data_IF_119007941342
#
_entry.id   IF_119007941342
#
_cell.length_a   1.000
_cell.length_b   1.000
_cell.length_c   1.000
_cell.angle_alpha   90.00
_cell.angle_beta   90.00
_cell.angle_gamma   90.00
#
_symmetry.space_group_name_H-M   'P 1'
#
loop_
_entity.id
_entity.type
_entity.pdbx_description
1 polymer ?
#
# COMPACT_ATOMS: atom_id res chain seq x y z
N UNK A 1 -16.12 30.97 6.07
CA UNK A 1 -14.89 31.31 6.74
C UNK A 1 -14.63 30.10 8.10
N UNK A 2 -15.86 29.65 8.68
CA UNK A 2 -16.01 29.32 10.32
C UNK A 2 -16.05 27.68 10.09
N UNK A 3 -16.75 27.23 9.18
CA UNK A 3 -16.59 25.42 8.83
C UNK A 3 -15.79 25.36 8.64
N UNK A 4 -14.55 25.84 7.75
CA UNK A 4 -12.83 25.55 6.91
C UNK A 4 -12.04 25.80 8.08
N UNK A 5 -12.52 26.71 9.07
CA UNK A 5 -11.36 26.45 10.49
C UNK A 5 -11.26 25.46 11.89
N UNK A 6 -12.57 25.02 11.40
CA UNK A 6 -13.07 23.83 12.56
C UNK A 6 -12.03 22.85 12.25
N UNK A 7 -12.71 22.47 10.59
CA UNK A 7 -11.96 21.37 9.84
C UNK A 7 -10.74 21.38 10.33
N UNK A 8 -9.80 22.57 9.90
CA UNK A 8 -8.22 22.81 10.31
C UNK A 8 -8.37 22.27 11.57
N UNK A 9 -8.69 23.12 13.15
CA UNK A 9 -8.53 22.48 14.35
C UNK A 9 -8.52 20.95 14.48
N UNK A 10 -9.86 20.40 13.89
CA UNK A 10 -9.90 18.49 13.54
C UNK A 10 -8.80 18.15 13.10
N UNK A 11 -8.25 18.29 11.91
CA UNK A 11 -7.22 18.44 11.32
C UNK A 11 -5.93 18.37 12.54
N UNK A 12 -5.81 18.90 12.92
CA UNK A 12 -4.64 19.92 14.07
C UNK A 12 -4.71 18.51 15.18
N UNK A 13 -5.61 18.41 15.96
CA UNK A 13 -6.27 17.35 17.21
C UNK A 13 -5.77 16.35 16.59
N UNK A 14 -6.35 15.63 15.34
CA UNK A 14 -5.75 14.74 14.67
C UNK A 14 -4.22 14.24 14.92
N UNK A 15 -3.63 15.03 14.48
CA UNK A 15 -1.90 14.84 13.93
C UNK A 15 -1.29 15.02 15.56
N UNK A 16 -1.99 15.31 16.76
CA UNK A 16 -1.74 15.42 17.78
C UNK A 16 -1.65 13.91 18.17
N UNK A 17 -2.38 13.11 18.11
CA UNK A 17 -2.80 11.68 18.44
C UNK A 17 -1.03 10.80 18.48
N UNK A 18 -0.52 11.27 16.88
CA UNK A 18 1.03 10.80 16.61
C UNK A 18 1.63 11.31 17.29
N UNK A 19 1.82 12.13 18.15
CA UNK A 19 2.43 13.40 19.01
C UNK A 19 1.80 12.57 19.99
N UNK A 20 1.38 12.32 20.82
CA UNK A 20 0.86 12.18 22.40
C UNK A 20 0.89 10.37 22.30
N UNK A 21 1.34 9.83 21.69
CA UNK A 21 1.69 8.60 21.59
C UNK A 21 3.27 8.52 22.23
N UNK A 22 3.44 7.61 23.00
CA UNK A 22 4.69 7.79 24.19
C UNK A 22 5.47 6.29 23.48
N UNK A 23 5.76 6.86 22.00
CA UNK A 23 6.78 6.20 21.70
C UNK A 23 7.98 5.70 22.13
N UNK A 24 8.42 6.72 23.19
CA UNK A 24 9.80 6.59 23.57
C UNK A 24 9.99 5.71 25.15
N UNK A 25 8.37 5.63 25.65
CA UNK A 25 8.45 4.68 26.70
C UNK A 25 8.48 3.10 26.18
N UNK A 26 8.37 2.94 24.92
CA UNK A 26 8.31 1.75 24.57
C UNK A 26 9.57 0.94 23.81
N UNK A 27 10.14 2.34 23.22
CA UNK A 27 11.25 1.89 22.31
C UNK A 27 12.66 2.32 23.14
N UNK A 28 12.43 2.59 24.35
CA UNK A 28 13.51 2.90 24.77
C UNK A 28 13.89 2.03 25.53
N UNK A 29 13.10 1.08 26.52
CA UNK A 29 13.60 -0.41 27.06
C UNK A 29 14.46 -1.45 26.59
N UNK A 30 14.06 -1.54 24.97
CA UNK A 30 14.20 -2.18 23.93
C UNK A 30 15.89 -1.85 22.62
N UNK A 31 15.69 -0.51 23.21
CA UNK A 31 16.97 0.20 22.35
C UNK A 31 18.07 0.28 23.75
N UNK A 32 17.55 0.81 24.84
CA UNK A 32 19.06 0.33 25.77
C UNK A 32 19.69 -1.10 25.91
N UNK A 33 18.54 -1.97 26.17
CA UNK A 33 18.71 -3.20 26.16
C UNK A 33 19.84 -3.71 24.75
N UNK A 34 19.13 -3.40 23.92
CA UNK A 34 20.18 -3.71 22.29
C UNK A 34 21.72 -2.92 22.33
N UNK A 35 21.49 -1.69 23.27
CA UNK A 35 23.00 -0.49 23.31
C UNK A 35 23.48 -1.72 24.39
N UNK A 36 23.11 -2.18 25.36
CA UNK A 36 23.97 -2.71 26.69
C UNK A 36 24.05 -4.34 25.52
N UNK A 37 23.50 -4.83 24.61
CA UNK A 37 24.52 -5.90 24.85
C UNK A 37 25.15 -5.51 23.82
N UNK A 38 25.26 -4.64 22.77
CA UNK A 38 26.16 -4.05 21.72
C UNK A 38 27.63 -3.87 22.37
N UNK A 39 27.20 -2.96 23.04
CA UNK A 39 28.33 -2.73 24.71
C UNK A 39 28.93 -3.80 24.99
N UNK A 40 28.42 -4.85 25.53
CA UNK A 40 28.69 -5.93 26.21
C UNK A 40 29.71 -7.07 25.13
N UNK A 41 28.92 -6.78 23.58
CA UNK A 41 29.64 -7.98 22.70
C UNK A 41 31.00 -7.27 22.25
N UNK A 42 31.14 -5.82 22.01
CA UNK A 42 32.52 -5.64 21.39
C UNK A 42 33.90 -5.98 21.77
N UNK A 43 34.27 -5.69 23.13
CA UNK A 43 35.78 -6.79 23.88
C UNK A 43 35.41 -8.12 23.36
N UNK A 44 34.05 -9.22 23.41
CA UNK A 44 34.24 -10.34 22.97
C UNK A 44 34.57 -10.25 20.85
N UNK A 45 33.80 -9.29 20.64
CA UNK A 45 34.26 -9.35 19.13
C UNK A 45 35.54 -9.07 18.52
N UNK A 46 36.15 -8.61 19.55
CA UNK A 46 37.62 -7.94 19.38
C UNK A 46 38.29 -9.14 19.84
N UNK A 47 38.20 -9.68 20.13
CA UNK A 47 39.09 -11.12 20.99
C UNK A 47 38.29 -12.19 19.97
N UNK A 48 37.54 -12.12 19.20
CA UNK A 48 36.59 -13.06 18.23
C UNK A 48 38.02 -12.80 17.14
N UNK A 49 38.08 -11.67 16.68
CA UNK A 49 38.79 -11.10 15.52
C UNK A 49 40.41 -11.59 15.22
N UNK A 50 41.16 -11.31 17.37
CA UNK A 50 42.39 -12.13 17.57
C UNK A 50 42.57 -13.57 17.32
N UNK A 51 41.17 -14.22 17.62
CA UNK A 51 41.43 -15.42 17.55
C UNK A 51 41.47 -15.99 16.36
N UNK A 52 40.26 -15.88 15.35
CA UNK A 52 40.30 -15.85 14.27
C UNK A 52 41.18 -16.02 13.09
N UNK A 53 42.40 -14.78 13.36
CA UNK A 53 43.65 -14.61 12.99
C UNK A 53 44.43 -15.96 13.16
N UNK A 54 44.52 -16.04 14.44
CA UNK A 54 45.10 -17.61 15.14
C UNK A 54 44.82 -18.71 14.76
N UNK A 55 43.33 -18.79 14.47
CA UNK A 55 43.11 -20.12 13.74
C UNK A 55 43.19 -20.19 12.21
N UNK A 56 43.32 -19.10 11.59
CA UNK A 56 43.85 -18.72 10.38
C UNK A 56 45.05 -19.42 10.50
N UNK A 57 45.72 -19.07 11.18
CA UNK A 57 47.60 -19.45 10.75
C UNK A 57 47.71 -21.22 10.96
N UNK A 58 46.67 -20.97 12.47
CA UNK A 58 46.37 -22.88 13.09
C UNK A 58 46.22 -23.63 11.79
N UNK A 59 45.47 -23.01 10.97
CA UNK A 59 44.54 -24.06 9.90
C UNK A 59 45.68 -23.88 8.63
N UNK A 60 46.29 -23.33 8.53
CA UNK A 60 47.25 -22.87 7.38
C UNK A 60 48.14 -24.08 7.31
N UNK A 61 48.81 -23.28 8.38
CA UNK A 61 49.86 -24.39 9.22
C UNK A 61 49.76 -25.92 8.88
N UNK A 62 48.71 -26.46 9.42
CA UNK A 62 47.97 -27.70 9.51
C UNK A 62 47.74 -28.53 8.09
N UNK A 63 46.90 -27.87 7.17
CA UNK A 63 47.16 -28.01 5.71
C UNK A 63 48.26 -28.24 5.11
N UNK A 64 49.34 -27.05 5.18
CA UNK A 64 50.49 -26.98 4.64
C UNK A 64 51.26 -28.53 4.88
N UNK A 65 50.94 -29.17 6.40
CA UNK A 65 51.35 -30.56 6.47
C UNK A 65 51.46 -31.14 5.94
N UNK A 66 50.04 -31.64 5.69
CA UNK A 66 49.12 -32.83 5.19
C UNK A 66 49.48 -32.45 3.92
N UNK A 67 49.99 -31.43 3.18
CA UNK A 67 50.18 -31.46 1.73
C UNK A 67 51.35 -31.25 1.18
N UNK A 68 52.57 -31.20 2.38
CA UNK A 68 54.04 -31.68 2.56
C UNK A 68 53.90 -33.00 2.52
N UNK A 69 53.10 -33.91 3.37
CA UNK A 69 53.26 -35.26 3.14
C UNK A 69 52.37 -36.31 2.40
N UNK A 70 51.80 -35.38 1.57
CA UNK A 70 51.31 -35.74 0.16
C UNK A 70 52.38 -35.44 -0.39
N UNK A 71 52.69 -34.18 -0.50
CA UNK A 71 53.98 -34.27 -1.73
C UNK A 71 55.34 -35.48 -1.75
N UNK A 72 55.73 -35.26 -0.41
CA UNK A 72 56.67 -36.36 -0.41
C UNK A 72 56.42 -37.50 -1.07
N UNK A 73 55.20 -38.48 -0.63
CA UNK A 73 54.61 -39.53 -0.78
C UNK A 73 54.08 -39.68 -2.61
N UNK A 74 53.92 -38.28 -3.06
CA UNK A 74 53.58 -38.60 -4.57
C UNK A 74 54.82 -38.52 -5.26
N UNK A 75 55.93 -37.42 -4.84
CA UNK A 75 57.45 -37.53 -5.65
C UNK A 75 58.16 -39.13 -5.32
N UNK A 76 57.55 -39.17 -3.59
CA UNK A 76 58.25 -40.80 -3.99
C UNK A 76 58.04 -42.01 -4.16
N UNK A 77 56.74 -41.78 -5.26
CA UNK A 77 55.90 -42.70 -5.71
C UNK A 77 56.24 -42.40 -7.07
N UNK A 78 56.36 -41.53 -7.81
CA UNK A 78 57.24 -41.01 -8.91
C UNK A 78 58.39 -41.58 -9.59
N UNK A 79 59.48 -41.11 -8.48
CA UNK A 79 61.03 -41.40 -8.28
C UNK A 79 61.04 -43.24 -8.07
N UNK A 80 60.51 -43.14 -7.28
CA UNK A 80 60.58 -45.24 -7.05
C UNK A 80 60.08 -45.95 -8.19
N UNK A 81 58.91 -45.46 -8.89
CA UNK A 81 58.09 -45.72 -10.14
C UNK A 81 59.53 -45.76 -11.18
N UNK A 82 59.44 -44.59 -11.95
CA UNK A 82 60.81 -44.45 -12.83
C UNK A 82 62.22 -45.06 -12.44
N UNK A 83 62.72 -45.09 -11.11
CA UNK A 83 64.06 -45.66 -11.30
C UNK A 83 63.83 -47.32 -11.14
N UNK A 84 62.54 -47.73 -10.64
CA UNK A 84 62.26 -49.68 -11.25
C UNK A 84 62.27 -49.72 -12.37
N UNK A 85 61.62 -48.94 -13.20
CA UNK A 85 61.32 -48.64 -14.90
C UNK A 85 62.63 -48.53 -15.61
N UNK A 86 63.81 -48.28 -15.07
CA UNK A 86 65.23 -47.57 -15.67
C UNK A 86 65.98 -49.19 -15.00
N UNK A 87 65.57 -50.11 -14.57
CA UNK A 87 66.30 -51.31 -13.62
C UNK A 87 66.04 -52.42 -14.54
N UNK A 88 67.58 -52.51 -14.86
CA UNK A 88 67.56 -53.96 -15.63
C UNK A 88 67.50 -55.16 -14.93
N UNK A 89 68.24 -55.20 -13.67
CA UNK A 89 67.95 -56.33 -12.76
C UNK A 89 67.83 -55.81 -11.45
N UNK A 90 67.03 -57.00 -10.45
CA UNK A 90 66.41 -56.47 -9.34
C UNK A 90 67.35 -56.22 -8.08
N UNK A 91 68.56 -56.74 -9.00
CA UNK A 91 69.88 -56.42 -7.58
C UNK A 91 70.67 -55.36 -7.91
N UNK A 92 70.27 -54.51 -8.79
CA UNK A 92 71.38 -52.74 -8.94
C UNK A 92 70.73 -51.79 -8.51
N UNK A 93 71.69 -50.88 -8.08
CA UNK A 93 71.26 -49.84 -7.17
C UNK A 93 71.15 -48.53 -8.92
N UNK A 94 70.06 -47.89 -8.26
CA UNK A 94 69.72 -46.87 -8.98
C UNK A 94 68.84 -45.87 -8.12
N UNK A 95 69.84 -44.79 -8.40
CA UNK A 95 69.86 -43.02 -7.79
C UNK A 95 68.46 -43.00 -7.62
N UNK A 96 67.49 -42.55 -8.74
CA UNK A 96 65.71 -42.35 -8.31
C UNK A 96 65.66 -43.18 -7.47
N UNK A 97 65.68 -44.43 -7.40
CA UNK A 97 64.78 -45.66 -6.99
C UNK A 97 64.70 -45.52 -5.39
N UNK A 98 66.08 -45.20 -4.62
CA UNK A 98 66.71 -44.65 -3.44
C UNK A 98 66.07 -43.41 -3.26
N UNK A 99 66.43 -42.12 -4.30
CA UNK A 99 65.27 -41.38 -3.33
C UNK A 99 64.20 -41.33 -3.53
N UNK A 100 63.36 -42.12 -4.14
CA UNK A 100 62.11 -42.30 -3.84
C UNK A 100 61.62 -42.97 -2.76
N UNK A 101 62.38 -44.33 -2.22
CA UNK A 101 62.42 -44.71 -1.31
C UNK A 101 62.64 -43.87 0.20
N UNK A 102 63.38 -42.95 0.03
CA UNK A 102 63.73 -41.49 1.06
C UNK A 102 62.38 -40.79 1.07
N UNK A 103 62.01 -40.69 0.00
CA UNK A 103 60.59 -39.53 -0.08
C UNK A 103 59.66 -40.04 1.06
N UNK A 104 59.59 -41.72 0.25
CA UNK A 104 58.35 -42.05 1.15
C UNK A 104 58.81 -42.09 2.56
N UNK A 105 60.02 -42.45 3.23
CA UNK A 105 59.88 -42.55 4.85
C UNK A 105 60.10 -41.40 5.21
N UNK A 106 60.65 -40.27 4.72
CA UNK A 106 60.22 -38.85 4.86
C UNK A 106 59.08 -38.47 5.55
N UNK A 107 57.86 -38.59 4.20
CA UNK A 107 56.61 -38.57 4.56
C UNK A 107 55.83 -39.48 5.67
N UNK A 108 56.56 -40.79 5.64
CA UNK A 108 55.95 -41.61 7.03
C UNK A 108 56.39 -40.75 8.27
N UNK A 109 57.94 -40.32 8.19
CA UNK A 109 58.26 -39.97 9.30
C UNK A 109 57.37 -38.58 9.97
N UNK A 110 56.98 -37.43 8.94
CA UNK A 110 56.41 -36.16 9.22
C UNK A 110 54.64 -36.94 9.30
N UNK A 111 54.45 -37.90 8.49
CA UNK A 111 53.02 -38.56 9.02
C UNK A 111 52.39 -38.98 10.76
N UNK A 112 53.71 -40.10 11.23
CA UNK A 112 53.70 -40.28 12.58
C UNK A 112 53.48 -39.11 13.75
N UNK A 113 54.81 -38.13 13.20
CA UNK A 113 55.04 -36.96 13.97
C UNK A 113 53.68 -36.08 14.37
N UNK A 114 53.38 -35.64 13.14
CA UNK A 114 51.88 -35.06 13.34
C UNK A 114 50.96 -35.48 13.44
N UNK A 115 50.73 -36.77 13.76
CA UNK A 115 49.67 -37.47 13.91
C UNK A 115 48.50 -37.33 15.07
N UNK A 116 48.88 -37.49 16.61
CA UNK A 116 48.92 -37.13 17.34
C UNK A 116 48.46 -36.01 17.28
N UNK A 117 49.21 -35.10 16.60
CA UNK A 117 48.70 -33.74 16.94
C UNK A 117 47.17 -33.01 16.48
N UNK A 118 47.12 -33.94 14.51
CA UNK A 118 45.93 -33.98 14.17
C UNK A 118 44.59 -34.64 14.85
N UNK A 119 44.99 -36.00 15.33
CA UNK A 119 43.63 -36.52 16.21
C UNK A 119 43.11 -35.68 17.21
N UNK A 120 44.61 -34.80 18.12
CA UNK A 120 43.68 -34.54 19.37
C UNK A 120 42.89 -33.07 18.96
N UNK A 121 43.81 -32.75 17.75
CA UNK A 121 42.59 -31.15 17.43
C UNK A 121 41.16 -31.52 16.44
N UNK A 122 41.36 -32.65 15.70
CA UNK A 122 40.16 -33.63 15.41
C UNK A 122 39.04 -33.49 16.57
N UNK A 123 39.51 -34.20 17.76
CA UNK A 123 38.48 -34.56 18.71
C UNK A 123 38.51 -33.13 19.14
N UNK A 124 39.06 -31.95 19.74
CA UNK A 124 38.93 -31.02 20.37
C UNK A 124 37.71 -29.92 19.40
N UNK A 125 37.93 -30.19 17.98
CA UNK A 125 37.03 -28.92 17.65
C UNK A 125 35.63 -30.00 16.97
N UNK A 126 35.46 -31.69 17.02
CA UNK A 126 34.39 -32.14 17.08
C UNK A 126 33.44 -31.93 18.39
N UNK A 127 34.40 -32.13 19.61
CA UNK A 127 33.86 -31.63 20.52
C UNK A 127 32.86 -30.49 20.55
N UNK A 128 33.36 -29.36 20.16
CA UNK A 128 32.67 -27.80 20.11
C UNK A 128 31.40 -27.87 19.23
N UNK A 129 32.01 -28.82 17.89
CA UNK A 129 31.24 -28.49 16.93
C UNK A 129 30.14 -29.29 16.64
N UNK A 130 30.61 -30.73 17.16
CA UNK A 130 29.05 -31.31 17.41
C UNK A 130 28.51 -31.18 18.59
N UNK A 131 28.94 -30.65 19.55
CA UNK A 131 27.31 -30.08 20.76
C UNK A 131 27.04 -28.66 20.39
N UNK A 132 27.90 -28.05 19.36
CA UNK A 132 26.82 -26.88 19.18
C UNK A 132 25.96 -27.57 17.83
N UNK A 133 26.18 -28.21 16.69
CA UNK A 133 24.90 -28.61 15.74
C UNK A 133 23.73 -29.74 16.74
N UNK A 134 24.24 -30.61 17.49
CA UNK A 134 22.89 -31.47 18.42
C UNK A 134 22.33 -30.32 19.60
N UNK A 135 22.86 -29.84 20.25
CA UNK A 135 22.15 -28.84 21.48
C UNK A 135 21.64 -27.92 20.93
N UNK A 136 22.49 -27.01 20.22
CA UNK A 136 21.87 -26.20 19.48
C UNK A 136 21.06 -25.44 18.47
N UNK A 137 21.82 -26.03 17.55
CA UNK A 137 20.89 -26.02 15.79
C UNK A 137 19.91 -26.50 15.92
N UNK A 138 20.18 -28.26 16.14
CA UNK A 138 18.70 -28.70 15.84
C UNK A 138 17.55 -28.65 15.93
N UNK A 139 18.05 -28.01 18.20
CA UNK A 139 16.97 -27.68 18.53
C UNK A 139 15.97 -26.13 18.45
N UNK A 140 17.03 -25.64 18.23
CA UNK A 140 17.16 -24.17 17.08
C UNK A 140 15.75 -24.20 16.18
N UNK A 141 16.17 -25.25 15.31
CA UNK A 141 14.72 -25.29 13.90
C UNK A 141 14.05 -26.31 14.35
N UNK A 142 13.90 -27.14 15.35
CA UNK A 142 12.64 -27.62 16.27
C UNK A 142 12.08 -26.62 17.12
N UNK A 143 12.48 -25.60 16.97
CA UNK A 143 12.29 -24.20 17.90
C UNK A 143 12.01 -24.79 19.63
N UNK A 144 12.37 -25.51 19.89
CA UNK A 144 12.90 -26.30 21.03
C UNK A 144 13.39 -25.31 22.27
N UNK A 145 14.35 -24.82 21.41
CA UNK A 145 15.09 -23.83 22.18
C UNK A 145 14.44 -22.40 22.71
N UNK A 146 13.40 -22.48 22.23
CA UNK A 146 12.33 -20.88 22.93
C UNK A 146 11.84 -22.15 24.22
N UNK A 147 11.41 -22.70 23.87
CA UNK A 147 11.26 -23.21 25.18
C UNK A 147 11.95 -23.73 26.61
N UNK A 148 13.48 -23.55 25.89
CA UNK A 148 14.41 -24.09 26.75
C UNK A 148 14.85 -23.01 27.57
N UNK A 149 14.65 -21.48 27.00
CA UNK A 149 14.67 -20.21 27.53
C UNK A 149 13.67 -19.71 28.28
N UNK A 150 12.56 -19.84 27.51
CA UNK A 150 11.00 -19.59 28.37
C UNK A 150 10.99 -20.43 29.93
N UNK A 151 11.70 -21.60 30.04
CA UNK A 151 12.05 -22.63 31.32
C UNK A 151 12.21 -21.97 32.48
N UNK A 152 11.91 -21.26 33.23
CA UNK A 152 12.21 -20.51 35.04
C UNK A 152 13.23 -21.27 35.56
N UNK A 153 14.63 -20.67 35.66
CA UNK A 153 15.78 -21.47 35.93
C UNK A 153 17.02 -21.44 35.31
N UNK A 154 16.36 -21.95 33.64
CA UNK A 154 17.54 -22.05 33.10
C UNK A 154 18.54 -20.96 32.26
N UNK A 155 18.24 -19.83 32.54
CA UNK A 155 18.72 -18.69 32.58
C UNK A 155 18.96 -17.93 33.25
N UNK A 156 20.20 -16.84 33.66
CA UNK A 156 20.20 -15.85 34.60
C UNK A 156 19.48 -14.53 34.42
N UNK A 157 18.93 -14.36 35.55
CA UNK A 157 17.59 -13.52 35.87
C UNK A 157 18.16 -12.44 34.47
N UNK A 158 18.97 -11.94 34.50
CA UNK A 158 19.17 -10.57 33.72
C UNK A 158 19.87 -10.76 31.97
N UNK A 159 19.33 -12.34 31.93
CA UNK A 159 18.66 -12.68 30.13
C UNK A 159 17.45 -13.15 29.82
N UNK A 160 16.64 -12.39 30.81
CA UNK A 160 14.76 -12.95 30.63
C UNK A 160 14.29 -11.93 29.00
N UNK A 161 15.00 -12.68 28.99
CA UNK A 161 13.97 -11.83 27.07
C UNK A 161 12.91 -11.63 27.37
N UNK A 162 11.60 -11.90 27.87
CA UNK A 162 9.98 -11.48 28.22
C UNK A 162 10.38 -10.49 28.72
N UNK A 163 10.90 -10.06 30.09
CA UNK A 163 11.61 -8.92 30.89
C UNK A 163 11.83 -8.09 30.13
N UNK A 164 12.84 -8.04 29.17
CA UNK A 164 14.05 -6.98 28.50
C UNK A 164 13.24 -6.45 27.33
N UNK A 165 12.30 -7.26 26.69
CA UNK A 165 11.85 -6.58 25.50
C UNK A 165 10.20 -6.43 25.89
N UNK A 166 9.86 -6.16 26.95
CA UNK A 166 8.42 -5.98 27.23
C UNK A 166 7.29 -6.79 26.45
N UNK A 167 7.80 -7.79 26.78
CA UNK A 167 6.57 -8.93 26.01
C UNK A 167 5.56 -9.71 26.93
N UNK A 168 4.17 -9.76 26.73
CA UNK A 168 3.29 -10.26 27.66
C UNK A 168 3.61 -11.17 28.33
N UNK A 169 4.01 -10.74 29.76
CA UNK A 169 3.92 -11.60 30.53
C UNK A 169 3.16 -13.17 30.90
N UNK A 170 2.52 -13.28 29.97
CA UNK A 170 1.92 -14.56 29.98
C UNK A 170 2.05 -15.45 28.60
N UNK A 171 2.86 -15.02 27.91
CA UNK A 171 3.18 -15.59 26.53
C UNK A 171 4.51 -16.27 26.40
N UNK A 172 4.76 -17.32 26.25
CA UNK A 172 6.33 -18.22 26.08
C UNK A 172 6.39 -17.43 24.14
N UNK A 173 8.22 -17.44 24.36
CA UNK A 173 8.61 -16.96 23.61
C UNK A 173 8.43 -17.72 22.12
N UNK A 174 8.50 -18.72 21.81
CA UNK A 174 8.07 -20.22 20.87
C UNK A 174 6.74 -19.19 20.34
N UNK A 175 5.87 -19.27 21.00
CA UNK A 175 3.90 -18.76 21.12
C UNK A 175 4.94 -17.20 20.04
N UNK A 176 4.96 -16.24 20.85
CA UNK A 176 5.20 -14.81 20.23
C UNK A 176 5.72 -15.20 18.81
N UNK A 177 7.30 -15.65 18.49
CA UNK A 177 7.81 -16.26 17.52
C UNK A 177 7.25 -16.54 16.05
N UNK A 178 5.84 -17.28 16.79
CA UNK A 178 4.95 -18.02 15.93
C UNK A 178 3.83 -16.69 15.13
N UNK A 179 3.42 -16.33 15.96
CA UNK A 179 2.90 -14.92 16.04
C UNK A 179 2.99 -14.04 15.11
N UNK A 180 4.42 -13.65 15.48
CA UNK A 180 5.52 -12.54 14.94
C UNK A 180 5.79 -13.25 13.39
N UNK A 181 5.95 -14.59 13.17
CA UNK A 181 6.46 -15.03 11.84
C UNK A 181 5.17 -15.30 11.13
N UNK A 182 4.00 -15.05 11.62
CA UNK A 182 2.69 -14.93 10.81
C UNK A 182 2.04 -13.90 10.25
N UNK A 183 3.04 -12.60 10.63
CA UNK A 183 2.69 -11.28 10.45
C UNK A 183 1.61 -10.57 11.71
N UNK A 184 1.27 -11.10 12.63
CA UNK A 184 0.63 -10.36 14.27
C UNK A 184 1.52 -9.12 14.47
N UNK A 185 0.25 -8.20 14.60
CA UNK A 185 0.76 -7.02 15.33
C UNK A 185 1.50 -6.66 16.45
N UNK A 186 2.42 -6.14 16.32
CA UNK A 186 3.10 -5.77 17.51
C UNK A 186 2.39 -5.34 18.46
N UNK A 187 1.42 -4.66 18.44
CA UNK A 187 0.19 -3.97 19.54
C UNK A 187 -0.30 -5.14 20.36
N UNK A 188 -0.55 -6.35 19.66
CA UNK A 188 -1.08 -7.22 20.31
C UNK A 188 -0.08 -8.13 20.93
N UNK A 189 1.01 -8.51 20.40
CA UNK A 189 1.93 -8.94 20.90
C UNK A 189 3.14 -8.06 22.42
N UNK A 190 2.50 -7.80 22.32
CA UNK A 190 3.62 -6.39 23.49
C UNK A 190 2.27 -6.25 24.44
N UNK A 191 0.99 -6.34 24.53
CA UNK A 191 0.24 -5.79 24.87
C UNK A 191 -0.14 -4.32 25.29
N UNK A 192 0.12 -3.37 24.21
CA UNK A 192 -0.39 -2.19 24.03
C UNK A 192 -1.34 -1.45 24.78
N UNK A 193 -2.60 -2.05 24.49
CA UNK A 193 -3.97 -2.87 24.41
C UNK A 193 -3.95 -1.77 26.28
N UNK A 194 -3.08 -2.24 27.06
CA UNK A 194 -2.80 -2.22 28.62
C UNK A 194 -2.12 -1.06 29.08
N UNK A 195 -1.59 -0.45 28.24
CA UNK A 195 -0.59 0.98 28.73
C UNK A 195 -1.25 1.48 28.07
N UNK A 196 -1.52 1.80 26.87
CA UNK A 196 -2.37 3.42 26.26
C UNK A 196 -3.76 2.48 25.11
N UNK A 197 -5.24 3.12 25.72
CA UNK A 197 -6.40 2.98 25.29
C UNK A 197 -6.08 3.68 24.09
N UNK A 198 -5.83 3.28 22.85
CA UNK A 198 -6.11 3.40 21.32
C UNK A 198 -7.62 3.77 20.91
N UNK A 199 -8.57 2.83 21.81
CA UNK A 199 -10.04 2.96 21.59
C UNK A 199 -10.35 4.42 22.32
N UNK A 200 -9.88 4.99 23.18
CA UNK A 200 -10.39 6.05 23.93
C UNK A 200 -10.07 7.37 23.28
N UNK A 201 -8.41 6.98 22.20
CA UNK A 201 -8.08 8.10 21.75
C UNK A 201 -8.73 8.52 19.99
N UNK A 202 -9.28 7.46 19.75
CA UNK A 202 -10.24 7.23 18.56
C UNK A 202 -11.80 7.57 18.46
N UNK A 203 -12.09 8.06 19.75
CA UNK A 203 -13.55 8.02 19.60
C UNK A 203 -13.83 9.53 19.21
N UNK A 204 -14.81 8.91 18.23
CA UNK A 204 -15.21 9.85 16.92
C UNK A 204 -15.70 11.46 17.77
N UNK A 205 -16.55 11.32 19.22
CA UNK A 205 -17.40 12.40 19.40
C UNK A 205 -15.89 13.75 19.57
N UNK A 206 -14.81 12.93 20.11
CA UNK A 206 -13.44 14.13 20.86
C UNK A 206 -13.51 14.79 19.51
N UNK A 207 -13.74 14.59 18.34
CA UNK A 207 -13.37 15.42 16.98
C UNK A 207 -14.17 15.98 16.22
N UNK A 208 -15.35 15.39 16.55
CA UNK A 208 -16.88 15.76 16.01
C UNK A 208 -18.20 16.21 16.60
N UNK A 209 -17.78 16.48 18.28
CA UNK A 209 -19.04 16.75 18.82
C UNK A 209 -19.10 18.53 18.56
N UNK A 210 -18.04 19.39 18.10
CA UNK A 210 -18.46 20.36 18.21
C UNK A 210 -19.18 20.99 16.64
N UNK A 211 -18.88 20.64 15.52
CA UNK A 211 -19.01 20.40 14.16
C UNK A 211 -20.40 20.39 14.15
N UNK A 212 -20.78 18.75 14.85
CA UNK A 212 -22.33 18.18 15.02
C UNK A 212 -23.49 19.61 15.51
N UNK A 213 -22.33 19.68 16.37
CA UNK A 213 -23.44 21.08 17.53
C UNK A 213 -23.09 22.19 16.47
N UNK A 214 -22.43 22.76 15.64
CA UNK A 214 -22.77 24.17 14.65
C UNK A 214 -23.66 23.50 13.58
N UNK A 215 -23.65 22.58 12.67
CA UNK A 215 -24.66 22.18 12.17
C UNK A 215 -25.67 21.78 12.69
N UNK A 216 -25.98 21.57 13.64
CA UNK A 216 -27.04 21.24 14.47
C UNK A 216 -28.00 22.64 14.54
N UNK A 217 -27.38 23.68 15.20
CA UNK A 217 -27.55 24.83 15.17
C UNK A 217 -27.87 25.80 14.13
N UNK A 218 -27.27 25.12 13.19
CA UNK A 218 -27.81 26.48 12.32
C UNK A 218 -28.64 26.74 11.27
N UNK A 219 -29.16 27.67 11.52
CA UNK A 219 -30.47 28.64 11.19
C UNK A 219 -30.61 29.51 10.33
N UNK A 220 -30.58 28.92 8.95
CA UNK A 220 -30.93 30.05 7.97
C UNK A 220 -32.51 30.65 7.97
N UNK A 221 -32.07 31.92 7.85
CA UNK A 221 -33.83 32.69 7.49
C UNK A 221 -33.76 32.82 6.09
N UNK A 222 -34.69 32.03 5.32
CA UNK A 222 -35.16 32.14 4.24
C UNK A 222 -36.26 33.67 4.27
N UNK A 223 -35.69 34.50 4.42
CA UNK A 223 -36.50 35.72 4.44
C UNK A 223 -37.88 35.82 3.95
N UNK A 224 -38.61 37.13 4.10
CA UNK A 224 -40.23 36.92 3.67
C UNK A 224 -40.11 37.00 1.90
N UNK A 225 -40.65 35.90 1.72
CA UNK A 225 -40.54 35.68 0.23
C UNK A 225 -41.94 36.59 -0.32
N UNK A 226 -41.56 37.16 -0.91
CA UNK A 226 -42.29 38.36 -1.61
C UNK A 226 -42.59 38.31 -2.92
N UNK A 227 -43.89 37.14 -3.44
CA UNK A 227 -43.85 37.25 -5.28
C UNK A 227 -44.54 38.30 -5.43
N UNK A 228 -45.78 38.92 -4.83
CA UNK A 228 -46.10 40.18 -5.30
C UNK A 228 -46.48 41.18 -4.40
N UNK A 229 -45.98 42.37 -5.22
CA UNK A 229 -45.55 43.63 -4.46
C UNK A 229 -47.19 44.24 -3.61
N UNK A 230 -47.13 45.05 -2.81
CA UNK A 230 -47.85 45.13 -2.23
C UNK A 230 -49.19 46.27 -2.96
N UNK A 231 -48.35 47.36 -4.20
CA UNK A 231 -48.91 47.90 -5.31
C UNK A 231 -49.12 46.91 -6.18
N UNK A 232 -48.90 46.03 -6.65
CA UNK A 232 -49.31 44.91 -7.55
C UNK A 232 -50.86 44.24 -7.50
N UNK A 233 -50.44 43.72 -6.14
CA UNK A 233 -52.17 43.04 -5.22
C UNK A 233 -52.85 44.30 -5.27
N UNK A 234 -52.60 45.27 -5.06
CA UNK A 234 -53.85 46.38 -4.98
C UNK A 234 -54.36 46.80 -6.28
N UNK A 235 -53.52 46.54 -7.26
CA UNK A 235 -53.65 47.13 -8.99
C UNK A 235 -54.91 46.07 -9.36
N UNK A 236 -54.39 44.70 -8.40
CA UNK A 236 -54.75 43.61 -9.26
C UNK A 236 -56.70 43.75 -9.15
N UNK A 237 -56.40 43.61 -6.97
CA UNK A 237 -57.81 44.26 -6.55
C UNK A 237 -58.67 45.04 -6.91
N UNK A 238 -58.13 46.14 -7.27
CA UNK A 238 -58.75 47.54 -8.25
C UNK A 238 -59.45 46.78 -9.27
N UNK A 239 -58.50 46.38 -10.24
CA UNK A 239 -58.91 45.61 -11.48
C UNK A 239 -59.79 45.10 -11.57
N UNK A 240 -60.10 43.94 -10.78
CA UNK A 240 -61.16 42.94 -10.28
C UNK A 240 -62.68 43.64 -9.59
N UNK A 241 -62.27 45.35 -9.30
CA UNK A 241 -63.26 45.81 -8.79
C UNK A 241 -63.71 47.16 -9.54
N UNK A 242 -63.00 47.26 -11.22
CA UNK A 242 -63.17 47.88 -12.53
C UNK A 242 -64.60 47.81 -12.71
N UNK A 243 -66.20 46.77 -12.70
CA UNK A 243 -66.95 46.81 -13.25
C UNK A 243 -66.87 45.65 -14.59
N UNK A 244 -65.65 45.68 -15.04
CA UNK A 244 -65.71 45.40 -16.29
C UNK A 244 -66.42 44.08 -16.26
N UNK A 245 -66.83 43.12 -15.59
CA UNK A 245 -67.44 41.73 -15.52
C UNK A 245 -68.91 42.21 -15.56
N UNK A 246 -69.53 43.26 -15.26
CA UNK A 246 -70.70 43.57 -15.58
C UNK A 246 -71.28 45.06 -16.37
N UNK A 247 -70.34 45.35 -17.37
CA UNK A 247 -70.34 45.94 -18.69
C UNK A 247 -71.66 45.00 -19.55
N UNK A 248 -72.26 45.53 -20.05
CA UNK A 248 -73.27 45.07 -21.42
C UNK A 248 -72.53 44.98 -22.36
N UNK A 249 -71.86 44.13 -22.50
CA UNK A 249 -71.38 43.74 -24.16
C UNK A 249 -71.97 44.12 -24.86
N UNK A 250 -73.71 43.22 -24.23
CA UNK A 250 -74.22 42.63 -25.79
C UNK A 250 -75.51 43.91 -26.40
N UNK A 251 -75.52 44.93 -25.33
CA UNK A 251 -76.13 46.15 -25.93
C UNK A 251 -74.93 46.75 -26.93
N UNK A 252 -73.54 47.09 -26.92
CA UNK A 252 -72.50 47.29 -27.54
C UNK A 252 -72.38 46.80 -28.99
N UNK A 253 -72.30 45.79 -28.96
CA UNK A 253 -72.48 44.27 -30.00
C UNK A 253 -74.49 44.54 -30.52
N UNK A 254 -75.33 45.11 -30.02
CA UNK A 254 -76.53 45.57 -30.67
C UNK A 254 -76.16 47.08 -31.54
N UNK A 255 -75.84 47.82 -30.57
CA UNK A 255 -75.47 49.17 -31.38
C UNK A 255 -74.92 49.21 -32.01
N UNK A 256 -73.71 48.45 -32.78
CA UNK A 256 -72.60 48.09 -33.95
C UNK A 256 -73.36 47.82 -34.70
N UNK A 257 -74.45 47.25 -34.85
CA UNK A 257 -75.23 46.69 -36.29
C UNK A 257 -75.97 47.67 -36.71
N UNK A 258 -76.20 49.11 -35.94
CA UNK A 258 -76.90 49.94 -37.09
C UNK A 258 -76.22 51.10 -37.77
N UNK A 259 -76.31 51.13 -38.84
CA UNK A 259 -75.57 51.80 -39.87
C UNK A 259 -74.99 52.91 -39.91
N UNK A 260 -73.91 53.68 -39.90
CA UNK A 260 -73.00 54.46 -39.44
C UNK A 260 -74.03 55.91 -40.02
N UNK A 261 -74.60 55.24 -41.48
CA UNK A 261 -75.45 56.63 -42.21
C UNK A 261 -76.72 55.92 -42.37
N UNK A 262 -78.07 56.67 -41.96
CA UNK A 262 -79.23 56.20 -41.92
C UNK A 262 -79.69 56.18 -43.38
N UNK A 263 -79.14 56.82 -44.13
CA UNK A 263 -80.02 57.17 -46.08
C UNK A 263 -78.49 56.41 -46.44
N UNK A 264 -78.52 55.73 -47.89
CA UNK A 264 -77.46 55.48 -48.45
C UNK A 264 -76.53 56.17 -49.22
N UNK A 265 -75.88 56.87 -48.83
CA UNK A 265 -75.27 57.98 -49.66
C UNK A 265 -74.57 57.70 -51.36
N UNK A 266 -74.82 56.25 -51.12
CA UNK A 266 -73.94 55.69 -52.95
C UNK A 266 -75.42 55.82 -53.36
N UNK A 267 -76.39 55.39 -52.74
CA UNK A 267 -78.24 55.25 -53.50
C UNK A 267 -78.74 56.50 -53.43
N UNK A 268 -78.66 57.67 -52.99
CA UNK A 268 -78.76 59.17 -52.95
C UNK A 268 -77.84 59.64 -54.37
N UNK A 269 -77.04 59.27 -54.39
CA UNK A 269 -75.72 59.99 -55.19
C UNK A 269 -76.32 59.60 -56.87
N UNK A 270 -76.29 58.50 -56.99
CA UNK A 270 -77.04 57.94 -58.28
C UNK A 270 -78.61 58.28 -58.41
N UNK A 271 -79.54 58.49 -57.37
CA UNK A 271 -80.83 59.00 -57.64
C UNK A 271 -80.59 60.58 -58.27
N UNK A 272 -79.56 61.12 -57.41
CA UNK A 272 -79.17 62.70 -57.99
C UNK A 272 -78.99 63.12 -59.14
N UNK A 273 -77.86 62.01 -59.99
CA UNK A 273 -77.34 61.59 -61.09
C UNK A 273 -78.60 61.28 -62.20
N UNK A 274 -79.36 60.62 -61.67
CA UNK A 274 -80.89 60.02 -62.45
C UNK A 274 -81.19 61.41 -63.23
N UNK A 275 -81.74 62.07 -61.92
CA UNK A 275 -82.14 63.46 -62.00
C UNK A 275 -81.19 64.27 -62.77
N UNK A 276 -80.41 64.34 -62.71
CA UNK A 276 -79.49 65.05 -63.41
C UNK A 276 -79.58 64.79 -65.46
N UNK A 277 -79.99 63.46 -65.41
CA UNK A 277 -79.76 63.12 -66.92
C UNK A 277 -81.29 63.83 -67.36
N UNK A 278 -82.28 64.09 -66.62
CA UNK A 278 -83.01 64.22 -67.54
C UNK A 278 -83.68 65.59 -67.10
N UNK A 279 -82.58 66.52 -66.74
CA UNK A 279 -82.65 68.13 -66.65
C UNK A 279 -82.31 68.73 -67.95
N UNK A 280 -83.30 70.03 -68.10
CA UNK A 280 -83.20 70.38 -69.27
C UNK A 280 -82.36 72.19 -69.42
N UNK A 281 -82.60 72.48 -67.70
CA UNK A 281 -81.78 73.83 -67.36
C UNK A 281 -79.85 73.40 -66.63
N UNK A 282 -78.76 73.47 -67.31
CA UNK A 282 -77.51 73.45 -67.57
C UNK A 282 -77.21 73.60 -66.18
N UNK A 283 -77.81 74.64 -65.91
CA UNK A 283 -76.90 75.08 -64.21
C UNK A 283 -77.53 74.10 -63.16
N UNK A 284 -79.31 73.34 -63.22
CA UNK A 284 -79.15 72.46 -62.06
C UNK A 284 -78.73 71.24 -62.69
N UNK A 285 -78.54 70.67 -63.56
CA UNK A 285 -77.90 69.27 -64.01
C UNK A 285 -76.66 69.89 -63.36
N UNK A 286 -75.36 70.97 -63.36
CA UNK A 286 -74.96 71.22 -62.87
C UNK A 286 -74.39 71.25 -60.91
N UNK A 287 -75.31 71.67 -60.43
CA UNK A 287 -75.30 71.11 -59.11
C UNK A 287 -76.05 69.87 -58.88
N UNK A 288 -76.53 69.03 -59.20
CA UNK A 288 -76.79 68.01 -58.75
C UNK A 288 -75.74 66.84 -59.11
N UNK A 289 -75.02 67.33 -60.16
CA UNK A 289 -73.82 66.16 -60.90
C UNK A 289 -72.50 66.80 -59.35
N UNK A 290 -72.51 67.98 -58.70
CA UNK A 290 -72.09 68.34 -57.92
C UNK A 290 -72.22 67.97 -56.28
N UNK A 291 -73.14 67.67 -56.24
CA UNK A 291 -73.73 67.29 -54.95
C UNK A 291 -73.66 65.97 -54.95
N UNK A 292 -74.17 64.71 -55.90
CA UNK A 292 -73.70 63.50 -56.30
C UNK A 292 -72.26 63.36 -56.09
N UNK A 293 -71.28 64.04 -56.45
CA UNK A 293 -69.90 63.60 -56.55
C UNK A 293 -69.60 63.89 -54.74
N UNK A 294 -69.89 65.25 -54.26
CA UNK A 294 -70.10 65.47 -52.85
C UNK A 294 -70.32 64.30 -51.94
N UNK A 295 -71.55 63.58 -52.25
CA UNK A 295 -71.78 62.29 -52.01
C UNK A 295 -71.30 60.99 -51.88
N UNK A 296 -70.49 60.55 -53.21
CA UNK A 296 -69.59 59.86 -53.04
C UNK A 296 -68.08 59.95 -52.56
N UNK A 297 -67.48 61.48 -52.47
CA UNK A 297 -66.64 61.51 -52.06
C UNK A 297 -66.58 61.10 -50.25
N UNK A 298 -68.07 61.78 -50.14
CA UNK A 298 -68.21 60.95 -48.55
C UNK A 298 -68.13 60.27 -47.98
N UNK A 299 -68.77 59.31 -48.62
CA UNK A 299 -69.29 58.03 -48.94
C UNK A 299 -67.47 57.26 -49.05
N UNK A 300 -66.94 57.18 -49.52
CA UNK A 300 -65.26 56.57 -50.26
C UNK A 300 -64.28 57.13 -48.97
N UNK A 301 -64.72 58.19 -48.16
CA UNK A 301 -63.43 58.82 -47.40
C UNK A 301 -64.26 58.51 -46.09
N UNK A 302 -64.89 59.43 -45.24
CA UNK A 302 -65.50 59.59 -44.46
C UNK A 302 -66.51 58.14 -43.83
N UNK A 303 -67.25 57.95 -44.64
CA UNK A 303 -68.42 56.66 -44.62
C UNK A 303 -67.32 55.51 -44.07
N UNK A 304 -66.74 54.86 -45.14
CA UNK A 304 -66.18 54.06 -45.29
C UNK A 304 -64.92 53.99 -43.99
N UNK A 305 -64.13 54.71 -43.63
CA UNK A 305 -63.18 54.63 -42.08
C UNK A 305 -64.72 55.02 -41.01
N UNK A 306 -65.38 55.24 -41.07
CA UNK A 306 -66.15 54.83 -40.17
C UNK A 306 -66.59 53.56 -39.59
N UNK A 307 -66.87 53.20 -40.94
CA UNK A 307 -67.67 51.81 -40.93
C UNK A 307 -66.16 50.86 -40.58
N UNK A 308 -64.93 50.81 -41.12
CA UNK A 308 -63.98 50.15 -40.58
C UNK A 308 -63.56 50.27 -39.18
N UNK A 309 -63.61 51.70 -38.33
CA UNK A 309 -63.57 51.76 -37.02
C UNK A 309 -64.69 50.91 -36.40
N UNK A 310 -65.53 51.13 -37.10
CA UNK A 310 -66.83 49.93 -36.02
C UNK A 310 -66.50 48.72 -36.46
N UNK A 311 -66.27 48.10 -37.10
CA UNK A 311 -65.58 47.28 -37.27
C UNK A 311 -64.78 46.56 -36.46
N UNK A 312 -63.16 47.54 -35.99
CA UNK A 312 -62.30 47.08 -35.64
C UNK A 312 -63.07 46.96 -33.45
N UNK A 313 -63.98 47.93 -33.56
CA UNK A 313 -64.68 48.01 -31.89
C UNK A 313 -65.14 46.79 -31.81
N UNK A 314 -66.16 46.37 -33.07
CA UNK A 314 -66.86 45.06 -32.72
C UNK A 314 -66.00 43.85 -32.50
N UNK A 315 -64.89 44.07 -33.11
CA UNK A 315 -63.62 42.92 -32.81
C UNK A 315 -63.48 43.01 -31.24
N UNK A 316 -63.13 44.25 -30.87
CA UNK A 316 -62.50 44.53 -29.23
C UNK A 316 -64.03 44.19 -28.43
N UNK A 317 -64.47 44.93 -28.61
CA UNK A 317 -66.34 44.25 -27.81
C UNK A 317 -66.30 43.32 -27.77
N UNK A 318 -66.60 42.11 -29.02
CA UNK A 318 -66.73 40.64 -28.68
C UNK A 318 -65.20 39.90 -27.95
N UNK A 319 -63.92 40.50 -28.04
CA UNK A 319 -63.05 39.63 -26.89
C UNK A 319 -63.04 39.96 -25.90
N UNK A 320 -63.47 41.08 -24.88
CA UNK A 320 -63.90 41.71 -24.52
C UNK A 320 -65.40 41.19 -23.54
N UNK A 321 -66.10 40.56 -24.40
CA UNK A 321 -67.47 39.80 -23.83
C UNK A 321 -67.00 38.40 -23.47
N UNK A 322 -66.39 37.43 -24.10
CA UNK A 322 -65.85 36.85 -24.01
C UNK A 322 -64.56 36.70 -22.53
N UNK A 323 -63.76 37.79 -22.33
CA UNK A 323 -62.64 37.45 -21.19
C UNK A 323 -63.31 37.61 -19.81
N UNK A 324 -64.06 39.07 -19.99
CA UNK A 324 -64.75 39.86 -18.72
C UNK A 324 -65.42 38.52 -17.78
N UNK A 325 -66.00 37.79 -17.97
CA UNK A 325 -66.86 36.87 -17.25
C UNK A 325 -66.08 36.13 -16.51
N UNK A 326 -65.16 35.57 -17.34
CA UNK A 326 -63.49 34.46 -16.14
C UNK A 326 -62.58 35.40 -15.63
N UNK A 327 -62.74 36.68 -15.53
CA UNK A 327 -61.36 37.79 -15.41
C UNK A 327 -61.50 38.02 -13.77
N UNK A 328 -62.22 38.26 -12.82
CA UNK A 328 -62.44 38.51 -12.01
C UNK A 328 -61.80 37.18 -11.35
N UNK A 329 -62.84 35.74 -11.13
CA UNK A 329 -62.48 34.36 -10.76
C UNK A 329 -60.80 34.48 -10.87
N UNK A 330 -60.51 34.45 -12.33
CA UNK A 330 -59.03 34.55 -12.67
C UNK A 330 -58.41 35.28 -11.55
N UNK A 331 -58.23 36.70 -11.35
CA UNK A 331 -57.74 37.51 -10.51
C UNK A 331 -57.72 37.15 -8.99
N UNK A 332 -58.90 36.59 -8.61
CA UNK A 332 -59.13 36.43 -7.17
C UNK A 332 -58.33 34.66 -6.53
N UNK A 333 -58.28 33.82 -7.82
CA UNK A 333 -57.31 32.47 -8.02
C UNK A 333 -55.92 32.97 -8.14
N UNK A 334 -55.61 34.33 -8.69
CA UNK A 334 -53.78 34.04 -8.94
C UNK A 334 -53.74 35.15 -7.69
N UNK A 335 -54.77 35.54 -6.95
CA UNK A 335 -54.07 36.79 -5.73
C UNK A 335 -54.17 35.17 -4.48
N UNK A 336 -55.38 34.10 -4.50
CA UNK A 336 -55.12 33.28 -3.02
C UNK A 336 -53.83 32.20 -3.60
N UNK A 337 -53.76 32.09 -4.72
CA UNK A 337 -52.48 30.81 -5.19
C UNK A 337 -51.15 31.84 -4.32
N UNK A 338 -50.85 33.03 -5.09
CA UNK A 338 -49.64 33.80 -4.64
C UNK A 338 -49.63 33.93 -3.32
N UNK A 339 -50.58 34.49 -2.32
CA UNK A 339 -50.61 34.08 -0.80
C UNK A 339 -50.09 33.17 -0.60
N UNK A 340 -50.56 31.65 -0.92
CA UNK A 340 -50.78 30.71 -0.41
C UNK A 340 -49.13 30.30 -0.82
N UNK A 341 -48.90 30.06 -1.75
CA UNK A 341 -46.95 30.42 -1.86
C UNK A 341 -46.04 31.25 -0.81
N UNK A 342 -46.87 32.49 -0.79
CA UNK A 342 -45.76 33.36 -0.12
C UNK A 342 -46.00 32.41 1.67
N UNK A 343 -46.68 32.09 2.06
CA UNK A 343 -46.78 31.53 3.32
C UNK A 343 -46.30 29.94 3.48
N UNK A 344 -46.24 29.12 2.69
CA UNK A 344 -45.80 27.93 2.36
C UNK A 344 -44.40 27.86 1.87
N UNK A 345 -43.68 28.63 1.22
CA UNK A 345 -42.75 28.69 0.52
C UNK A 345 -41.70 28.49 1.42
N UNK A 346 -41.56 29.17 2.49
CA UNK A 346 -40.72 29.69 3.56
C UNK A 346 -40.54 28.64 4.53
N UNK A 347 -41.40 27.90 4.82
CA UNK A 347 -41.71 26.67 5.54
C UNK A 347 -41.43 25.21 5.44
N UNK A 348 -41.70 25.44 4.18
CA UNK A 348 -40.94 24.19 3.08
C UNK A 348 -39.56 24.27 2.83
N UNK A 349 -38.98 25.39 2.50
CA UNK A 349 -37.37 25.25 2.30
C UNK A 349 -37.14 25.60 3.66
N UNK A 350 -37.43 25.74 4.36
CA UNK A 350 -37.03 25.53 6.14
C UNK A 350 -36.68 24.26 6.34
N UNK A 351 -37.48 23.39 6.10
CA UNK A 351 -38.30 21.81 6.25
C UNK A 351 -36.93 21.20 5.32
N UNK A 352 -37.05 21.64 4.04
CA UNK A 352 -35.86 20.79 2.98
C UNK A 352 -34.73 21.32 4.00
N UNK A 353 -34.30 22.41 3.93
CA UNK A 353 -33.23 22.62 4.66
C UNK A 353 -32.72 22.02 5.69
N UNK A 354 -33.25 22.05 6.86
CA UNK A 354 -32.90 20.84 8.04
C UNK A 354 -32.74 19.64 7.63
N UNK A 355 -33.49 19.15 6.62
CA UNK A 355 -33.36 17.79 6.04
C UNK A 355 -32.21 17.31 5.45
N UNK A 356 -31.75 18.12 4.73
CA UNK A 356 -30.33 18.64 3.93
C UNK A 356 -29.11 18.48 4.91
N UNK A 357 -29.01 19.28 5.44
CA UNK A 357 -28.42 19.90 6.97
C UNK A 357 -28.19 18.38 7.84
N UNK A 358 -29.44 18.14 8.08
CA UNK A 358 -29.24 16.48 8.86
C UNK A 358 -28.36 15.19 7.90
N UNK A 359 -28.89 15.16 6.64
CA UNK A 359 -28.42 14.48 6.09
C UNK A 359 -26.73 14.92 5.83
N UNK A 360 -26.44 15.77 5.40
CA UNK A 360 -25.18 16.26 5.45
C UNK A 360 -24.31 15.73 6.14
N UNK A 361 -24.65 16.25 7.74
CA UNK A 361 -24.04 16.05 9.18
C UNK A 361 -23.57 14.54 9.68
N UNK A 362 -24.79 13.52 9.30
CA UNK A 362 -24.73 12.19 8.96
C UNK A 362 -23.83 11.59 8.50
N UNK A 363 -23.74 12.13 6.87
CA UNK A 363 -22.61 11.68 5.55
C UNK A 363 -21.61 12.18 6.27
N UNK A 364 -20.80 13.28 6.87
CA UNK A 364 -19.42 13.32 7.25
C UNK A 364 -19.42 12.70 8.09
N UNK A 365 -20.06 12.92 9.22
CA UNK A 365 -19.86 11.78 10.77
C UNK A 365 -19.67 10.51 10.01
N UNK A 366 -19.76 9.74 9.05
CA UNK A 366 -19.60 8.22 9.01
C UNK A 366 -18.16 8.59 8.18
N UNK A 367 -17.62 9.29 7.43
CA UNK A 367 -16.45 9.10 7.06
C UNK A 367 -15.41 9.50 8.06
N UNK A 368 -15.80 10.41 8.97
CA UNK A 368 -14.91 10.54 10.02
C UNK A 368 -14.95 9.26 10.88
N UNK A 369 -15.86 8.68 11.46
CA UNK A 369 -15.44 7.17 12.16
C UNK A 369 -15.30 6.47 11.33
N UNK A 370 -15.17 6.37 9.66
CA UNK A 370 -14.91 5.19 9.09
C UNK A 370 -13.55 5.44 9.14
N UNK A 371 -12.47 7.04 8.94
CA UNK A 371 -11.43 7.35 9.43
C UNK A 371 -10.64 6.67 10.53
N UNK A 372 -11.30 6.91 10.99
CA UNK A 372 -10.86 6.49 12.50
C UNK A 372 -10.76 5.18 13.14
N UNK A 373 -11.96 4.72 12.56
CA UNK A 373 -11.84 2.67 12.69
C UNK A 373 -10.67 2.08 11.62
N UNK A 374 -10.70 2.97 10.58
CA UNK A 374 -9.49 2.46 9.49
C UNK A 374 -8.03 2.92 10.05
N UNK A 375 -7.49 3.69 11.03
CA UNK A 375 -6.43 4.43 11.79
C UNK A 375 -6.42 3.36 12.87
N UNK A 376 -7.30 2.84 13.48
CA UNK A 376 -7.08 2.35 14.34
C UNK A 376 -6.76 0.74 14.16
N UNK A 377 -7.18 0.25 12.83
CA UNK A 377 -6.91 -1.19 12.34
C UNK A 377 -5.81 -0.86 11.97
N UNK A 378 -5.05 -0.28 11.13
CA UNK A 378 -4.08 -0.26 10.49
C UNK A 378 -2.53 0.11 11.31
N UNK A 379 -3.10 0.61 12.43
CA UNK A 379 -2.43 0.85 14.05
C UNK A 379 -2.04 -0.37 14.55
N UNK A 380 -2.64 -1.22 14.73
CA UNK A 380 -3.04 -2.57 15.28
C UNK A 380 -2.47 -3.81 14.23
N UNK A 381 -2.76 -3.67 13.22
CA UNK A 381 -2.43 -4.85 12.00
C UNK A 381 -1.30 -4.73 11.37
N UNK A 382 -1.69 -3.22 10.45
CA UNK A 382 -0.42 -2.96 9.07
C UNK A 382 0.47 -2.35 9.08
N UNK A 383 0.66 -1.46 10.52
CA UNK A 383 2.32 -0.62 10.60
C UNK A 383 2.99 -0.79 11.60
N UNK A 384 2.96 -1.67 12.69
CA UNK A 384 3.70 -2.37 13.30
C UNK A 384 3.86 -3.85 13.69
N UNK A 385 3.67 -4.51 12.20
CA UNK A 385 4.06 -5.75 12.67
C UNK A 385 5.39 -6.51 13.20
N UNK A 386 4.95 -7.53 13.94
CA UNK A 386 6.22 -8.24 14.50
C UNK A 386 7.24 -9.21 14.09
N UNK A 387 6.91 -9.21 12.88
CA UNK A 387 7.38 -9.98 11.87
C UNK A 387 9.69 -9.18 11.75
N UNK A 388 9.93 -8.59 11.54
CA UNK A 388 11.04 -7.90 12.03
C UNK A 388 12.13 -8.86 12.76
N UNK A 389 11.37 -8.66 13.99
CA UNK A 389 11.81 -9.75 15.43
C UNK A 389 11.74 -11.16 15.11
N UNK A 390 10.92 -11.45 14.53
CA UNK A 390 11.23 -13.04 13.93
C UNK A 390 12.29 -13.21 12.81
N UNK A 391 12.10 -12.30 12.00
CA UNK A 391 13.45 -11.81 10.94
C UNK A 391 14.82 -12.24 11.65
N UNK A 392 15.27 -11.34 13.24
CA UNK A 392 16.12 -11.20 13.30
C UNK A 392 16.78 -12.43 14.15
N UNK A 393 15.67 -13.24 15.14
CA UNK A 393 15.62 -14.62 15.70
C UNK A 393 16.02 -15.45 14.62
N UNK A 394 15.68 -15.63 13.16
CA UNK A 394 15.73 -16.49 11.72
C UNK A 394 17.20 -16.41 11.40
N UNK A 395 17.33 -14.72 11.47
CA UNK A 395 19.20 -14.46 10.56
C UNK A 395 20.36 -14.85 12.03
N UNK A 396 20.00 -14.75 13.25
CA UNK A 396 21.05 -15.27 14.47
C UNK A 396 21.09 -16.85 14.33
N UNK A 397 20.11 -17.33 13.78
CA UNK A 397 19.95 -19.16 13.99
C UNK A 397 21.09 -19.19 12.69
N UNK A 398 20.70 -18.68 11.30
CA UNK A 398 21.46 -18.79 9.94
C UNK A 398 22.98 -18.10 10.13
N UNK A 399 23.30 -17.13 11.24
CA UNK A 399 24.85 -16.98 11.08
C UNK A 399 25.33 -18.09 12.20
N UNK A 400 24.93 -18.41 13.13
CA UNK A 400 25.54 -19.38 14.00
C UNK A 400 25.72 -20.51 13.70
N UNK A 401 24.54 -21.39 12.70
CA UNK A 401 24.65 -22.85 12.74
C UNK A 401 25.20 -22.69 10.97
N UNK A 402 24.48 -22.17 10.01
CA UNK A 402 24.81 -22.10 8.47
C UNK A 402 26.58 -21.86 8.35
N UNK A 403 26.85 -20.07 9.11
CA UNK A 403 27.96 -19.66 8.44
C UNK A 403 29.17 -19.87 9.59
N UNK A 404 28.60 -20.03 10.81
CA UNK A 404 29.80 -20.38 11.57
C UNK A 404 30.14 -22.35 12.46
N UNK A 405 28.77 -22.72 12.55
CA UNK A 405 28.76 -24.14 13.07
C UNK A 405 29.16 -25.02 11.95
N UNK A 406 28.25 -25.00 10.57
CA UNK A 406 28.76 -25.70 9.13
C UNK A 406 30.06 -25.68 8.69
N UNK A 407 30.83 -24.97 8.48
CA UNK A 407 32.35 -24.76 8.29
C UNK A 407 33.06 -25.40 9.42
N UNK A 408 32.25 -25.02 10.29
CA UNK A 408 33.65 -25.31 11.69
C UNK A 408 32.82 -26.96 11.98
N UNK A 409 32.02 -27.93 11.53
CA UNK A 409 32.06 -29.46 11.19
C UNK A 409 32.58 -29.52 9.99
N UNK A 410 32.39 -28.77 8.77
CA UNK A 410 32.90 -29.11 7.81
C UNK A 410 34.65 -29.47 7.58
N UNK A 411 35.28 -28.40 8.76
CA UNK A 411 36.82 -28.32 8.94
C UNK A 411 37.20 -29.69 9.87
N UNK A 412 36.41 -30.22 10.93
CA UNK A 412 36.82 -31.39 11.53
C UNK A 412 36.69 -32.26 10.73
N UNK A 413 35.78 -32.24 10.15
CA UNK A 413 35.42 -33.50 9.34
C UNK A 413 36.34 -34.06 8.25
N UNK A 414 36.78 -32.97 7.50
CA UNK A 414 37.80 -33.01 6.73
C UNK A 414 39.15 -33.56 7.29
N UNK A 415 39.67 -32.65 8.18
CA UNK A 415 40.53 -33.36 8.99
C UNK A 415 40.91 -34.84 9.45
N UNK A 416 39.37 -35.00 9.98
CA UNK A 416 39.32 -36.64 10.37
C UNK A 416 39.46 -37.53 9.75
N UNK A 417 38.73 -37.59 8.18
CA UNK A 417 39.13 -38.37 7.17
C UNK A 417 40.81 -38.22 6.45
N UNK A 418 41.54 -37.27 7.00
CA UNK A 418 42.78 -37.18 6.05
C UNK A 418 43.28 -37.89 6.84
N UNK A 419 43.18 -37.66 8.16
CA UNK A 419 44.44 -38.59 9.52
C UNK A 419 43.88 -39.98 9.53
N UNK A 420 42.73 -40.46 9.09
CA UNK A 420 42.30 -41.64 8.98
C UNK A 420 42.98 -42.14 7.91
N UNK A 421 43.35 -41.47 6.77
CA UNK A 421 44.08 -42.50 5.58
C UNK A 421 45.27 -42.07 5.76
N UNK A 422 45.92 -41.31 6.67
CA UNK A 422 47.57 -41.58 7.12
C UNK A 422 47.48 -42.81 7.37
N UNK A 423 47.03 -43.64 7.72
CA UNK A 423 47.14 -45.22 8.78
C UNK A 423 47.19 -45.85 7.67
N UNK A 424 46.89 -46.17 6.27
CA UNK A 424 47.02 -47.39 5.44
C UNK A 424 48.02 -46.50 4.31
N UNK A 425 48.58 -44.77 4.23
CA UNK A 425 49.39 -44.51 3.98
C UNK A 425 50.68 -44.96 4.63
N UNK A 426 50.81 -44.93 5.77
CA UNK A 426 51.88 -45.41 6.26
C UNK A 426 52.54 -46.51 6.07
N UNK A 427 51.29 -47.69 5.97
CA UNK A 427 51.62 -49.02 5.59
C UNK A 427 52.35 -49.00 4.18
N UNK A 428 51.08 -48.60 3.48
CA UNK A 428 52.05 -48.48 1.83
C UNK A 428 53.24 -48.05 1.99
N UNK A 429 53.50 -47.40 2.05
CA UNK A 429 54.44 -46.28 1.93
C UNK A 429 55.89 -47.24 2.50
N UNK A 430 55.93 -47.52 3.61
CA UNK A 430 56.84 -48.43 4.25
C UNK A 430 56.50 -49.76 3.18
N UNK A 431 55.52 -50.06 2.83
CA UNK A 431 56.08 -51.67 2.11
C UNK A 431 56.52 -51.27 0.48
N UNK A 432 56.04 -50.07 0.07
CA UNK A 432 56.65 -49.33 -1.12
C UNK A 432 58.17 -48.99 -1.25
N UNK A 433 58.29 -48.72 -0.26
CA UNK A 433 59.80 -48.17 0.09
C UNK A 433 60.70 -48.91 0.08
N UNK A 434 60.48 -50.63 0.68
CA UNK A 434 61.07 -51.58 1.00
C UNK A 434 61.25 -52.46 -0.63
N UNK A 435 60.53 -52.14 -1.90
CA UNK A 435 60.69 -52.84 -3.23
C UNK A 435 61.21 -51.95 -4.29
N UNK A 436 61.29 -50.43 -3.88
CA UNK A 436 62.79 -49.31 -4.63
C UNK A 436 63.62 -49.15 -4.29
N UNK A 437 63.98 -50.27 -2.84
CA UNK A 437 65.24 -50.35 -2.75
C UNK A 437 66.29 -51.60 -3.14
N UNK A 438 67.12 -51.68 -3.61
CA UNK A 438 67.94 -53.18 -4.31
C UNK A 438 67.94 -54.59 -3.36
N UNK A 439 67.55 -55.40 -3.67
CA UNK A 439 67.62 -57.01 -2.96
C UNK A 439 68.78 -56.94 -2.09
N UNK A 440 69.56 -56.87 -2.60
CA UNK A 440 71.02 -56.84 -2.02
C UNK A 440 70.93 -56.41 -0.75
N UNK A 441 70.62 -55.23 -0.54
CA UNK A 441 70.58 -54.37 0.65
C UNK A 441 69.55 -55.21 1.74
N UNK A 442 68.42 -56.20 1.51
CA UNK A 442 67.61 -56.80 1.92
C UNK A 442 68.50 -57.98 2.74
N UNK A 443 69.56 -58.88 1.51
CA UNK A 443 69.88 -60.20 2.24
C UNK A 443 70.93 -59.30 3.23
N UNK A 444 71.81 -58.54 3.48
CA UNK A 444 72.77 -58.28 4.44
C UNK A 444 72.55 -57.67 5.87
N UNK A 445 70.93 -57.41 5.91
CA UNK A 445 70.25 -57.15 6.99
C UNK A 445 69.40 -58.20 7.69
N UNK A 446 69.50 -59.34 6.86
CA UNK A 446 68.55 -60.43 7.78
C UNK A 446 69.80 -61.46 7.52
N UNK A 447 71.18 -61.79 7.16
CA UNK A 447 71.97 -62.47 6.80
C UNK A 447 72.82 -62.24 8.74
N UNK A 448 72.37 -62.82 9.48
CA UNK A 448 73.78 -63.68 10.39
C UNK A 448 74.99 -63.57 9.36
N UNK A 449 76.33 -63.56 9.65
CA UNK A 449 77.24 -63.78 9.79
C UNK A 449 77.50 -64.91 9.40
N UNK A 450 77.73 -65.35 7.73
CA UNK A 450 77.66 -67.09 7.06
C UNK A 450 76.41 -67.05 6.37
N UNK A 451 76.65 -66.19 5.17
CA UNK A 451 76.09 -66.64 3.46
C UNK A 451 76.80 -65.36 2.89
N UNK A 452 78.54 -66.61 1.69
CA UNK A 452 78.81 -65.44 0.72
C UNK A 452 78.02 -65.54 -0.38
N UNK A 453 77.89 -63.86 -1.31
CA UNK A 453 77.11 -64.34 -2.56
C UNK A 453 77.63 -65.26 -4.31
N UNK A 454 76.66 -66.42 -4.01
CA UNK A 454 76.89 -66.84 -5.10
C UNK A 454 76.69 -65.97 -6.51
N UNK A 455 78.34 -65.81 -7.54
CA UNK A 455 77.82 -65.14 -8.50
C UNK A 455 77.71 -66.00 -9.77
N UNK A 456 76.51 -65.72 -10.36
CA UNK A 456 76.41 -66.23 -11.73
C UNK A 456 76.79 -65.74 -12.55
N UNK A 457 77.83 -65.95 -13.50
CA UNK A 457 78.28 -65.21 -14.66
C UNK A 457 77.32 -65.16 -15.85
N UNK A 458 77.20 -63.65 -16.58
CA UNK A 458 76.45 -63.69 -17.46
C UNK A 458 77.30 -64.29 -19.01
N UNK A 459 76.80 -65.13 -19.81
CA UNK A 459 77.04 -65.50 -20.95
C UNK A 459 77.02 -64.22 -22.08
N UNK A 460 78.39 -63.83 -22.53
CA UNK A 460 78.66 -63.18 -23.65
C UNK A 460 78.06 -63.92 -24.80
N UNK A 461 77.18 -63.01 -25.35
CA UNK A 461 76.41 -63.25 -26.72
C UNK A 461 77.65 -62.82 -27.20
N UNK A 462 77.98 -63.66 -28.56
CA UNK A 462 78.96 -63.09 -29.90
C UNK A 462 78.12 -63.05 -30.41
N UNK A 463 78.73 -61.93 -31.43
CA UNK A 463 78.49 -61.02 -32.58
C UNK A 463 79.08 -62.74 -33.84
N UNK A 464 77.70 -62.50 -34.34
CA UNK A 464 77.92 -62.79 -35.88
C UNK A 464 76.69 -61.97 -36.56
#
# INVERSE_FOLDING_TARGET
ADLRDEMGRVTEKVQSIADSFPLPEYTRPASEALGKAEERSRPYLREVERFEHYRWIAGTVLCSIILLILACNVTGMALGTYGLSKREDPSDYECRGEAGAKFLLLGVGLAFLFSWLLILLVFATFLVGGNIQTLVCRNWVNQEIYKFIDTPGNLPPSMNLTRQLNLRRDSNLSATYRECKSGAGLWEVLQLDKSYDLDEHLKTPKYTADFQKRLGDFTARLGDVRLLRSEGRQDLETFARSGVDEVDYGRFQEEMKNPVVQTSLPALARSLEGLQKMQRNSTVAGRLATEARALWQMQNSTVQWQEALVAKLAESVRFLSRLAPHLQERVKTTLATTASVEAQLPVQAQQILRQEIGCFTRKELRYFAQYLNWVGQTLREDVASCQPLATALDNGRVILCDRITDPWNAFWFSLGCCTFFLIPNIIFAIRLSKHFRPIRNRLISTGSEETCPFHIPRVTALKL
#
